data_IF_599201372027
#
_entry.id   IF_599201372027
#
_cell.length_a   1.000
_cell.length_b   1.000
_cell.length_c   1.000
_cell.angle_alpha   90.00
_cell.angle_beta   90.00
_cell.angle_gamma   90.00
#
_symmetry.space_group_name_H-M   'P 1'
#
loop_
_entity.id
_entity.type
_entity.pdbx_description
1 polymer ?
#
# COMPACT_ATOMS: atom_id res chain seq x y z
N UNK A 1 -0.82 35.08 -4.27
CA UNK A 1 -1.85 34.94 -3.13
C UNK A 1 -3.02 33.90 -3.25
N UNK A 2 -2.68 32.66 -2.75
CA UNK A 2 -3.56 31.39 -3.17
C UNK A 2 -3.72 30.83 -1.89
N UNK A 3 -3.67 31.22 -0.19
CA UNK A 3 -4.14 30.83 0.77
C UNK A 3 -5.72 30.91 1.31
N UNK A 4 -7.02 30.98 0.10
CA UNK A 4 -7.91 31.59 0.85
C UNK A 4 -8.80 30.60 -0.41
N UNK A 5 -8.39 29.37 -0.36
CA UNK A 5 -9.82 28.38 -1.15
C UNK A 5 -10.57 27.88 0.71
N UNK A 6 -11.23 28.68 0.93
CA UNK A 6 -12.24 28.22 2.38
C UNK A 6 -12.68 27.32 1.73
N UNK A 7 -13.09 26.03 0.84
CA UNK A 7 -13.90 24.87 0.78
C UNK A 7 -12.61 23.75 0.98
N UNK A 8 -10.99 24.07 1.00
CA UNK A 8 -9.73 23.56 1.42
C UNK A 8 -9.72 23.10 2.73
N UNK A 9 -10.00 23.97 3.78
CA UNK A 9 -10.01 24.32 5.48
C UNK A 9 -11.13 23.71 5.46
N UNK A 10 -12.23 23.83 5.19
CA UNK A 10 -13.59 23.10 5.86
C UNK A 10 -13.31 21.25 5.70
N UNK A 11 -12.73 20.93 4.42
CA UNK A 11 -12.45 19.47 4.29
C UNK A 11 -11.38 19.16 4.90
N UNK A 12 -10.82 19.78 4.97
CA UNK A 12 -9.65 19.48 6.32
C UNK A 12 -9.70 19.39 7.70
N UNK A 13 -11.09 19.52 7.84
CA UNK A 13 -11.86 19.29 9.17
C UNK A 13 -12.26 18.61 9.27
N UNK A 14 -12.98 18.13 8.36
CA UNK A 14 -13.77 16.62 7.88
C UNK A 14 -13.16 15.54 7.69
N UNK A 15 -11.76 15.63 6.92
CA UNK A 15 -10.88 14.78 6.80
C UNK A 15 -9.97 14.08 8.14
N UNK A 16 -9.67 15.44 9.30
CA UNK A 16 -9.28 14.82 10.18
C UNK A 16 -9.94 14.30 11.21
N UNK A 17 -11.11 14.69 11.13
CA UNK A 17 -12.66 14.18 12.24
C UNK A 17 -12.44 12.51 11.59
N UNK A 18 -12.51 12.34 10.46
CA UNK A 18 -12.85 11.05 10.01
C UNK A 18 -11.45 9.93 10.02
N UNK A 19 -10.47 10.83 9.69
CA UNK A 19 -9.25 10.18 10.23
C UNK A 19 -9.07 9.71 11.53
N UNK A 20 -9.50 10.47 12.86
CA UNK A 20 -9.60 10.24 14.23
C UNK A 20 -10.65 9.31 14.47
N UNK A 21 -11.24 8.84 13.57
CA UNK A 21 -12.67 8.21 14.28
C UNK A 21 -12.03 6.52 13.59
N UNK A 22 -11.31 6.68 12.61
CA UNK A 22 -11.22 5.26 11.61
C UNK A 22 -10.22 4.50 12.55
N UNK A 23 -11.10 3.26 12.47
CA UNK A 23 -10.72 1.97 13.35
C UNK A 23 -9.61 1.25 12.42
N UNK A 24 -8.45 1.97 12.47
CA UNK A 24 -6.74 1.13 12.30
C UNK A 24 -6.68 -0.19 12.83
N UNK A 25 -6.69 -0.90 12.52
CA UNK A 25 -6.06 -1.99 12.88
C UNK A 25 -5.12 -1.93 13.15
N UNK A 26 -4.15 -1.78 14.21
CA UNK A 26 -2.99 -2.40 14.88
C UNK A 26 -2.31 -2.68 13.68
N UNK A 27 -0.92 -2.49 13.21
CA UNK A 27 -0.04 -3.47 12.77
C UNK A 27 0.23 -4.38 13.71
N UNK A 28 -0.73 -5.28 14.27
CA UNK A 28 -0.08 -6.12 15.33
C UNK A 28 1.24 -6.83 14.83
N UNK A 29 2.17 -7.16 15.85
CA UNK A 29 2.93 -7.86 16.27
C UNK A 29 2.51 -9.33 15.49
N UNK A 30 2.57 -9.18 14.20
CA UNK A 30 2.51 -10.69 13.53
C UNK A 30 3.71 -11.44 13.89
N UNK A 31 3.56 -12.57 14.56
CA UNK A 31 4.43 -13.45 14.86
C UNK A 31 5.30 -13.54 13.71
N UNK A 32 7.01 -12.93 13.78
CA UNK A 32 7.71 -13.10 12.72
C UNK A 32 7.33 -14.75 11.98
N UNK A 33 6.71 -14.65 10.75
CA UNK A 33 7.00 -15.27 9.47
C UNK A 33 8.41 -15.52 9.31
N UNK A 34 8.55 -16.52 9.93
CA UNK A 34 9.81 -17.63 9.93
C UNK A 34 10.09 -17.59 8.02
N UNK A 35 11.74 -16.82 7.86
CA UNK A 35 11.48 -16.92 6.28
C UNK A 35 11.27 -17.94 5.85
N UNK A 36 9.98 -18.03 5.19
CA UNK A 36 9.99 -19.16 4.10
C UNK A 36 11.09 -19.13 3.07
N UNK A 37 11.70 -20.36 3.18
CA UNK A 37 13.09 -20.56 2.26
C UNK A 37 12.52 -20.29 0.60
N UNK A 38 13.59 -19.07 0.19
CA UNK A 38 13.48 -18.71 -1.27
C UNK A 38 12.61 -19.53 -2.29
N UNK A 39 12.14 -20.38 -2.00
CA UNK A 39 11.29 -21.08 -3.04
C UNK A 39 10.58 -20.30 -4.06
N UNK A 40 11.31 -20.37 -4.98
CA UNK A 40 11.13 -19.88 -6.60
C UNK A 40 9.70 -20.08 -7.04
N UNK A 41 9.24 -19.27 -7.34
CA UNK A 41 7.76 -19.67 -7.91
C UNK A 41 7.57 -20.43 -9.10
N UNK A 42 6.88 -21.95 -8.68
CA UNK A 42 5.97 -22.55 -9.89
C UNK A 42 5.05 -21.95 -10.63
N UNK A 43 5.44 -21.94 -11.80
CA UNK A 43 3.98 -21.34 -12.99
C UNK A 43 2.71 -22.60 -12.91
N UNK A 44 1.73 -21.87 -12.50
CA UNK A 44 0.77 -22.72 -11.95
C UNK A 44 -0.86 -22.08 -12.25
N UNK A 45 -0.69 -20.94 -13.66
CA UNK A 45 -1.56 -20.20 -13.93
C UNK A 45 -2.02 -19.25 -13.47
N UNK A 46 -1.43 -18.84 -12.11
CA UNK A 46 -2.47 -17.78 -10.64
C UNK A 46 -1.33 -16.40 -11.57
N UNK A 47 -2.30 -15.40 -10.82
CA UNK A 47 -1.53 -13.62 -11.09
C UNK A 47 -1.90 -13.25 -9.58
N UNK A 48 -0.78 -12.53 -9.35
CA UNK A 48 -0.48 -11.79 -8.00
C UNK A 48 -1.51 -10.43 -8.39
N UNK A 49 -2.95 -9.95 -7.88
CA UNK A 49 -2.93 -8.94 -7.96
C UNK A 49 -2.83 -7.83 -6.54
N UNK A 50 -2.34 -6.68 -6.86
CA UNK A 50 -1.83 -5.23 -5.43
C UNK A 50 -2.53 -4.06 -5.87
N UNK A 51 -3.59 -4.02 -5.38
CA UNK A 51 -3.87 -2.42 -4.96
C UNK A 51 -3.41 -1.24 -4.30
N UNK A 52 -3.28 -0.27 -4.55
CA UNK A 52 -2.71 0.64 -3.25
C UNK A 52 -2.66 2.14 -3.16
N UNK A 53 -2.50 3.00 -2.32
CA UNK A 53 -2.53 4.15 -2.48
C UNK A 53 -1.54 4.96 -1.50
N UNK A 54 -2.48 5.67 -0.04
CA UNK A 54 -1.26 6.06 0.72
C UNK A 54 -0.58 5.56 1.39
N UNK A 55 0.88 5.55 1.65
CA UNK A 55 1.86 4.95 2.41
C UNK A 55 1.89 2.94 1.53
N UNK A 56 1.38 3.04 0.12
CA UNK A 56 1.48 2.21 -0.77
C UNK A 56 3.13 2.17 -1.43
N UNK A 57 3.53 3.11 -1.78
CA UNK A 57 5.52 2.84 -1.98
C UNK A 57 5.89 1.81 -1.28
N UNK A 58 5.76 2.39 0.09
CA UNK A 58 6.59 1.39 1.18
C UNK A 58 6.43 0.29 1.48
N UNK A 59 5.20 -0.38 1.30
CA UNK A 59 4.55 -1.02 1.58
C UNK A 59 4.50 -2.03 0.07
N UNK A 60 4.59 -1.47 -1.06
CA UNK A 60 5.47 -2.58 -2.07
C UNK A 60 6.55 -2.47 -1.94
N UNK A 61 7.66 -1.54 -1.72
CA UNK A 61 8.86 -1.78 -1.85
C UNK A 61 9.56 -3.20 -0.84
N UNK A 62 8.82 -3.19 0.62
CA UNK A 62 8.66 -4.49 1.40
C UNK A 62 8.38 -5.71 1.10
N UNK A 63 7.32 -6.00 -0.06
CA UNK A 63 6.41 -6.69 -0.50
C UNK A 63 7.96 -7.59 -1.54
N UNK A 64 7.72 -6.14 -2.31
CA UNK A 64 8.42 -6.90 -3.79
C UNK A 64 10.06 -7.12 -3.53
N UNK A 65 10.97 -6.86 -2.27
CA UNK A 65 12.23 -6.97 -1.71
C UNK A 65 12.06 -8.41 -1.19
N UNK A 66 10.97 -9.02 -1.02
CA UNK A 66 11.01 -10.19 -0.47
C UNK A 66 10.60 -11.52 -1.66
N UNK A 67 10.62 -10.61 -3.02
CA UNK A 67 10.17 -11.72 -3.96
C UNK A 67 11.27 -12.62 -4.54
N UNK A 68 11.58 -13.99 -5.04
CA UNK A 68 12.24 -13.76 -5.14
C UNK A 68 12.30 -13.65 -7.24
N UNK A 69 13.74 -14.26 -7.51
CA UNK A 69 14.36 -13.33 -9.26
C UNK A 69 13.20 -14.08 -9.93
N UNK A 70 12.51 -15.40 -9.68
CA UNK A 70 11.35 -15.97 -10.68
C UNK A 70 10.27 -15.66 -9.90
N UNK A 71 9.60 -14.30 -9.64
CA UNK A 71 8.29 -14.04 -9.23
C UNK A 71 7.37 -14.38 -9.70
N UNK A 72 6.08 -14.37 -9.02
CA UNK A 72 5.19 -15.02 -9.72
C UNK A 72 4.72 -13.88 -10.75
N UNK A 73 3.76 -13.88 -11.70
CA UNK A 73 3.30 -12.93 -12.81
C UNK A 73 2.26 -11.56 -11.90
N UNK A 74 2.62 -10.94 -11.23
CA UNK A 74 2.15 -9.48 -10.12
C UNK A 74 2.21 -8.57 -11.53
N UNK A 75 -0.05 -7.99 -11.14
CA UNK A 75 -0.43 -6.77 -11.48
C UNK A 75 -0.53 -5.78 -10.51
N UNK A 76 -0.33 -4.32 -10.52
CA UNK A 76 0.33 -3.87 -9.59
C UNK A 76 -0.97 -2.27 -10.13
N UNK A 77 -2.03 -1.85 -8.98
CA UNK A 77 -2.01 -0.44 -9.51
C UNK A 77 -2.44 0.61 -8.07
N UNK A 78 -1.42 1.30 -7.93
CA UNK A 78 -0.91 2.44 -7.02
C UNK A 78 -1.19 3.58 -7.90
N UNK A 79 -2.65 4.28 -6.69
CA UNK A 79 -3.34 5.64 -6.83
C UNK A 79 -2.11 6.37 -6.52
N UNK A 80 -1.72 7.02 -7.50
CA UNK A 80 -0.40 8.31 -7.49
C UNK A 80 -1.20 9.48 -8.86
N UNK A 81 -0.48 10.51 -8.62
CA UNK A 81 -0.82 11.52 -9.72
C UNK A 81 0.48 11.52 -11.02
N UNK A 82 -0.83 11.41 -12.07
CA UNK A 82 0.09 11.08 -13.45
C UNK A 82 1.34 11.83 -13.80
N UNK A 83 2.31 12.57 -12.61
CA UNK A 83 3.42 12.53 -12.85
C UNK A 83 4.71 12.03 -11.97
N UNK A 84 3.95 10.86 -11.30
CA UNK A 84 4.82 9.72 -10.26
C UNK A 84 4.36 8.53 -10.50
#
# INVERSE_FOLDING_TARGET
AAFSDERAFEALIATVKAAARARIRPLGDAPPVAPAAQAGYTPNGRVVAIGSSTGGVEALLTILSQFPANCPPTVITQHMPPLF
#
